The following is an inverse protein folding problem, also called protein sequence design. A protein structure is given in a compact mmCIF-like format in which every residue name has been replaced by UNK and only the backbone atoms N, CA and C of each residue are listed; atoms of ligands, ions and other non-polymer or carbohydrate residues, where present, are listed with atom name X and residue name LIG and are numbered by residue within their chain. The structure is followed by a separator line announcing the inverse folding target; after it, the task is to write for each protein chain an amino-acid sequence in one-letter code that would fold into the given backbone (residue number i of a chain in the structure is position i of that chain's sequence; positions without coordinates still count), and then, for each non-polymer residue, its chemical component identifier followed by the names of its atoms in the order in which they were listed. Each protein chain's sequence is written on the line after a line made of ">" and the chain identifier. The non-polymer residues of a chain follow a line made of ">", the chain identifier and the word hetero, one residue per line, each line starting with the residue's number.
data_IF_681833100570
#
_entry.id   IF_681833100570
#
_cell.length_a   1.000
_cell.length_b   1.000
_cell.length_c   1.000
_cell.angle_alpha   90.00
_cell.angle_beta   90.00
_cell.angle_gamma   90.00
#
_symmetry.space_group_name_H-M   'P 1'
#
loop_
_entity.id
_entity.type
_entity.pdbx_description
1 polymer ?
#
# COMPACT_ATOMS: atom_id res chain seq x y z
N UNK A 1 -54.61 -4.08 -12.82
CA UNK A 1 -53.82 -5.33 -12.57
C UNK A 1 -53.51 -5.40 -13.88
N UNK A 2 -52.09 -5.10 -14.50
CA UNK A 2 -51.78 -5.03 -15.95
C UNK A 2 -50.54 -5.66 -15.78
N UNK A 3 -50.14 -6.50 -15.27
CA UNK A 3 -48.53 -7.65 -14.86
C UNK A 3 -48.44 -8.64 -16.32
N UNK A 4 -48.97 -8.41 -17.33
CA UNK A 4 -48.64 -9.62 -18.45
C UNK A 4 -47.16 -8.91 -19.14
N UNK A 5 -45.95 -9.61 -19.38
CA UNK A 5 -45.39 -9.42 -19.82
C UNK A 5 -45.72 -9.21 -21.62
N UNK A 6 -44.79 -8.42 -22.41
CA UNK A 6 -45.01 -8.10 -23.68
C UNK A 6 -44.63 -9.69 -24.63
N UNK A 7 -45.40 -9.65 -25.70
CA UNK A 7 -45.14 -10.48 -26.70
C UNK A 7 -43.85 -11.09 -27.09
N UNK A 8 -42.69 -9.80 -26.71
CA UNK A 8 -41.29 -10.14 -27.17
C UNK A 8 -40.86 -10.60 -25.71
N UNK A 9 -41.08 -10.46 -24.51
CA UNK A 9 -40.73 -11.07 -23.44
C UNK A 9 -40.53 -12.88 -23.53
N UNK A 10 -42.70 -12.92 -23.88
CA UNK A 10 -43.20 -14.19 -24.15
C UNK A 10 -42.35 -14.82 -24.56
N UNK A 11 -41.82 -14.22 -26.47
CA UNK A 11 -40.71 -14.74 -27.42
C UNK A 11 -39.37 -15.34 -26.98
N UNK A 12 -38.95 -14.38 -26.38
CA UNK A 12 -37.83 -14.44 -25.67
C UNK A 12 -37.41 -15.61 -24.86
N UNK A 13 -38.20 -16.00 -24.09
CA UNK A 13 -38.28 -16.96 -23.22
C UNK A 13 -38.87 -18.41 -23.89
N UNK A 14 -39.77 -18.28 -24.82
CA UNK A 14 -39.77 -19.38 -25.44
C UNK A 14 -38.80 -19.87 -25.96
N UNK A 15 -38.08 -19.42 -26.66
CA UNK A 15 -36.47 -19.72 -27.43
C UNK A 15 -35.35 -19.89 -26.18
N UNK A 16 -35.25 -19.65 -25.02
CA UNK A 16 -35.26 -19.90 -23.70
C UNK A 16 -35.08 -21.11 -23.62
N UNK A 17 -36.26 -21.42 -22.93
CA UNK A 17 -36.76 -22.85 -23.05
C UNK A 17 -36.27 -24.38 -23.88
N UNK A 18 -36.44 -23.41 -25.34
CA UNK A 18 -36.03 -24.66 -26.41
C UNK A 18 -34.51 -24.65 -26.51
N UNK A 19 -33.92 -23.85 -25.73
CA UNK A 19 -32.46 -23.67 -26.02
C UNK A 19 -31.86 -24.85 -24.41
N UNK A 20 -32.76 -25.05 -24.09
CA UNK A 20 -32.62 -26.25 -22.86
C UNK A 20 -32.41 -25.45 -21.52
N UNK A 21 -32.72 -24.16 -21.70
CA UNK A 21 -32.85 -23.43 -20.12
C UNK A 21 -34.33 -23.53 -19.39
N UNK A 22 -34.18 -24.64 -18.65
CA UNK A 22 -35.97 -25.05 -17.93
C UNK A 22 -35.63 -24.92 -16.59
N UNK A 23 -34.81 -23.48 -15.58
CA UNK A 23 -34.94 -22.68 -14.64
C UNK A 23 -35.59 -22.03 -14.41
N UNK A 24 -36.53 -22.02 -13.69
CA UNK A 24 -37.58 -20.61 -13.03
C UNK A 24 -37.03 -19.19 -12.78
N UNK A 25 -36.03 -19.40 -12.20
CA UNK A 25 -34.80 -18.34 -11.16
C UNK A 25 -34.43 -17.85 -12.01
N UNK A 26 -34.11 -16.56 -11.64
CA UNK A 26 -33.90 -14.91 -12.31
C UNK A 26 -32.37 -15.60 -12.51
N UNK A 27 -31.58 -16.23 -13.73
CA UNK A 27 -30.00 -15.97 -13.42
C UNK A 27 -29.43 -14.94 -12.91
N UNK A 28 -27.92 -15.39 -12.51
CA UNK A 28 -27.30 -14.00 -11.00
C UNK A 28 -27.13 -12.86 -12.22
N UNK A 29 -27.82 -11.91 -11.46
CA UNK A 29 -28.13 -10.80 -12.76
C UNK A 29 -26.45 -10.32 -12.54
N UNK A 30 -25.53 -10.07 -13.92
CA UNK A 30 -24.54 -9.63 -14.01
C UNK A 30 -24.78 -8.01 -13.77
N UNK A 31 -25.10 -7.48 -12.99
CA UNK A 31 -25.44 -6.08 -12.28
C UNK A 31 -24.12 -4.97 -12.87
N UNK A 32 -23.92 -3.82 -13.14
CA UNK A 32 -22.73 -2.92 -13.00
C UNK A 32 -22.48 -3.66 -11.28
N UNK A 33 -21.13 -3.26 -11.52
CA UNK A 33 -20.40 -3.72 -10.02
C UNK A 33 -20.98 -2.45 -9.14
N UNK A 34 -21.19 -2.55 -7.48
CA UNK A 34 -21.45 -1.19 -6.75
C UNK A 34 -19.70 -0.91 -7.42
N UNK A 35 -19.40 -0.28 -7.89
CA UNK A 35 -18.10 0.84 -8.12
C UNK A 35 -17.79 1.77 -7.75
N UNK A 36 -18.18 1.95 -6.18
CA UNK A 36 -17.95 2.88 -5.54
C UNK A 36 -16.66 2.76 -4.54
N UNK A 37 -16.55 1.39 -4.44
CA UNK A 37 -15.50 1.01 -3.74
C UNK A 37 -14.14 -0.23 -4.42
N UNK A 38 -14.17 -0.12 -5.69
CA UNK A 38 -13.14 -0.99 -6.05
C UNK A 38 -11.60 -0.05 -5.70
N UNK A 39 -10.95 -0.92 -5.46
CA UNK A 39 -9.17 -0.35 -4.54
C UNK A 39 -9.01 0.50 -6.23
N UNK A 40 -9.09 0.42 -7.12
CA UNK A 40 -8.47 0.50 -8.41
C UNK A 40 -9.33 2.29 -8.78
N UNK A 41 -10.42 2.64 -8.09
CA UNK A 41 -11.47 3.83 -8.14
C UNK A 41 -11.09 4.46 -7.06
N UNK A 42 -10.50 4.42 -5.95
CA UNK A 42 -10.16 4.78 -4.68
C UNK A 42 -8.67 5.36 -5.02
N UNK A 43 -8.13 4.38 -5.41
CA UNK A 43 -6.62 4.83 -6.47
C UNK A 43 -6.53 5.86 -7.12
N UNK A 44 -7.27 5.66 -7.98
CA UNK A 44 -7.75 6.93 -8.85
C UNK A 44 -7.72 7.98 -8.06
N UNK A 45 -9.03 8.21 -7.17
CA UNK A 45 -8.96 9.65 -6.95
C UNK A 45 -8.21 10.37 -5.78
N UNK A 46 -7.43 9.11 -5.22
CA UNK A 46 -6.26 9.67 -4.11
C UNK A 46 -5.07 10.44 -5.33
N UNK A 47 -4.76 9.80 -6.27
CA UNK A 47 -4.24 10.21 -7.72
C UNK A 47 -4.33 10.91 -7.93
N UNK A 48 -5.69 11.74 -8.01
CA UNK A 48 -5.95 13.09 -8.67
C UNK A 48 -6.05 14.32 -7.19
N UNK A 49 -5.93 13.66 -6.37
CA UNK A 49 -5.70 15.11 -5.37
C UNK A 49 -4.64 15.23 -4.91
N UNK A 50 -3.43 13.75 -5.04
CA UNK A 50 -1.78 14.65 -4.94
C UNK A 50 -1.20 15.09 -6.26
N UNK A 51 -2.20 14.90 -7.66
CA UNK A 51 -2.11 16.01 -8.71
C UNK A 51 -2.47 17.74 -8.45
N UNK A 52 -3.17 17.66 -7.23
CA UNK A 52 -4.04 18.86 -7.04
C UNK A 52 -2.98 19.45 -6.33
N UNK A 53 -2.37 19.12 -5.24
CA UNK A 53 -1.76 19.23 -4.22
C UNK A 53 -0.44 19.90 -4.89
N UNK A 54 0.22 18.64 -5.10
CA UNK A 54 1.32 19.20 -5.99
C UNK A 54 1.53 20.64 -6.84
N UNK A 55 0.33 21.07 -7.57
CA UNK A 55 0.03 21.99 -8.95
C UNK A 55 -0.26 23.00 -7.68
N UNK A 56 -0.50 22.94 -6.66
CA UNK A 56 -0.47 24.10 -5.63
C UNK A 56 0.58 24.36 -4.97
N UNK A 57 1.55 23.01 -4.57
CA UNK A 57 2.87 23.58 -3.81
C UNK A 57 3.75 23.91 -5.28
N UNK A 58 3.54 23.58 -6.29
CA UNK A 58 4.76 24.32 -7.48
C UNK A 58 3.93 25.68 -7.26
N UNK A 59 2.59 25.89 -7.29
CA UNK A 59 2.38 27.56 -7.76
C UNK A 59 2.62 28.33 -6.35
N UNK A 60 3.08 27.77 -5.05
CA UNK A 60 3.77 28.69 -3.98
C UNK A 60 4.95 28.08 -3.72
N UNK A 61 5.82 27.49 -3.66
CA UNK A 61 7.15 27.22 -3.85
C UNK A 61 8.01 27.11 -5.00
N UNK A 62 7.33 26.95 -6.34
CA UNK A 62 8.00 27.15 -7.45
C UNK A 62 9.05 25.89 -7.94
N UNK A 63 10.18 26.59 -7.96
CA UNK A 63 11.67 25.51 -8.18
C UNK A 63 11.82 24.86 -6.89
N UNK A 64 11.53 25.18 -5.56
CA UNK A 64 11.60 24.92 -4.30
C UNK A 64 10.25 23.58 -3.88
N UNK A 65 9.20 23.72 -4.71
CA UNK A 65 8.63 22.47 -4.88
C UNK A 65 8.79 21.33 -4.58
N UNK A 66 8.45 19.91 -3.85
CA UNK A 66 8.46 18.56 -4.24
C UNK A 66 8.01 18.14 -5.20
N UNK A 67 8.66 17.19 -5.79
CA UNK A 67 8.49 16.47 -7.07
C UNK A 67 7.31 15.48 -6.85
N UNK A 68 6.14 16.05 -7.91
CA UNK A 68 5.21 14.64 -8.20
C UNK A 68 5.45 13.92 -7.22
N UNK A 69 6.40 12.57 -7.28
CA UNK A 69 6.56 12.09 -7.39
C UNK A 69 6.47 11.53 -5.74
N UNK A 70 7.20 12.62 -5.29
CA UNK A 70 7.24 12.47 -3.59
C UNK A 70 6.07 13.02 -2.85
N UNK A 71 4.84 13.90 -3.60
CA UNK A 71 4.30 14.73 -3.12
C UNK A 71 2.83 12.89 -3.27
N UNK A 72 2.80 12.17 -4.15
CA UNK A 72 2.28 10.88 -4.25
C UNK A 72 2.63 10.09 -3.33
N UNK A 73 3.74 10.00 -2.62
CA UNK A 73 4.02 9.05 -1.90
C UNK A 73 3.78 9.53 -0.84
N UNK A 74 3.87 10.80 -0.37
CA UNK A 74 2.98 11.70 1.11
C UNK A 74 1.95 11.01 1.39
N UNK A 75 1.26 11.65 -0.06
CA UNK A 75 -0.22 11.18 0.05
C UNK A 75 -0.41 9.74 0.47
N UNK A 76 -0.01 8.60 -0.19
CA UNK A 76 -0.04 7.45 0.16
C UNK A 76 0.19 6.78 1.51
N UNK A 77 1.61 7.52 2.22
CA UNK A 77 1.39 7.21 3.72
C UNK A 77 0.64 7.53 4.50
N UNK A 78 0.10 8.89 4.43
CA UNK A 78 -0.72 9.71 5.23
C UNK A 78 -2.42 8.71 4.93
N UNK A 79 -2.89 8.36 3.48
CA UNK A 79 -3.73 7.26 3.59
C UNK A 79 -3.41 6.01 4.21
N UNK A 80 -2.41 5.73 4.56
CA UNK A 80 -2.27 4.43 5.19
C UNK A 80 -2.42 4.77 7.10
N UNK A 81 -2.65 5.91 7.07
CA UNK A 81 -2.45 6.21 8.33
C UNK A 81 -1.44 6.98 8.95
N UNK A 82 -0.50 7.41 8.40
CA UNK A 82 0.34 7.80 8.73
C UNK A 82 0.07 9.06 9.46
N UNK A 83 0.22 10.07 10.52
CA UNK A 83 -0.17 11.41 10.95
C UNK A 83 1.16 12.31 11.09
N UNK A 84 2.32 11.55 11.58
CA UNK A 84 3.42 12.50 11.51
C UNK A 84 4.36 12.57 10.57
N UNK A 85 4.81 13.72 10.38
CA UNK A 85 5.39 15.06 8.88
C UNK A 85 7.19 14.56 9.33
N UNK A 86 7.30 13.82 10.38
CA UNK A 86 8.83 13.91 10.51
C UNK A 86 9.67 12.17 10.01
N UNK A 87 10.49 12.24 9.48
CA UNK A 87 11.57 11.15 8.75
C UNK A 87 11.23 9.70 10.08
N UNK A 88 11.14 8.84 9.30
CA UNK A 88 11.29 7.47 10.49
C UNK A 88 12.62 7.39 10.81
N UNK A 89 12.57 6.86 11.96
CA UNK A 89 14.40 6.51 12.59
C UNK A 89 15.27 6.04 11.14
N UNK A 90 16.12 6.40 10.82
CA UNK A 90 17.05 6.09 9.65
C UNK A 90 17.45 4.35 10.00
N UNK A 91 16.79 3.54 9.23
CA UNK A 91 17.50 2.25 9.56
C UNK A 91 19.28 2.72 8.97
N UNK A 92 20.13 2.81 10.31
CA UNK A 92 21.84 2.69 10.05
C UNK A 92 22.00 1.27 9.93
N UNK A 93 23.61 1.13 9.55
CA UNK A 93 24.25 -0.46 9.02
C UNK A 93 24.05 -0.37 11.24
N UNK A 94 23.88 -1.32 11.71
CA UNK A 94 24.18 -1.72 13.10
C UNK A 94 25.56 -1.93 13.06
N UNK A 95 26.21 -0.73 14.10
CA UNK A 95 27.50 -0.92 14.29
C UNK A 95 27.42 -2.50 15.30
N UNK A 96 28.03 -3.32 14.53
CA UNK A 96 28.39 -4.61 15.44
C UNK A 96 29.04 -4.31 16.44
N UNK A 97 29.70 -3.40 16.87
CA UNK A 97 30.61 -3.25 18.00
C UNK A 97 29.93 -2.27 18.88
N UNK A 98 28.59 -1.79 18.52
CA UNK A 98 27.60 -1.38 19.87
C UNK A 98 26.71 -2.38 20.08
N UNK A 99 26.49 -3.62 19.73
CA UNK A 99 25.82 -4.82 20.03
C UNK A 99 26.21 -4.70 22.02
N UNK A 100 25.52 -4.69 23.13
CA UNK A 100 25.70 -4.88 24.40
C UNK A 100 26.36 -5.88 24.48
N UNK A 101 26.20 -7.11 23.58
CA UNK A 101 26.79 -8.51 24.18
C UNK A 101 28.15 -8.65 23.71
N UNK A 102 28.79 -7.56 22.32
CA UNK A 102 29.84 -7.66 21.82
C UNK A 102 30.78 -6.74 22.80
N UNK A 103 30.66 -6.24 23.52
CA UNK A 103 30.94 -4.72 24.44
C UNK A 103 31.13 -5.58 25.45
N UNK A 104 30.30 -6.48 26.31
CA UNK A 104 30.80 -7.35 26.94
C UNK A 104 31.78 -8.08 27.10
N UNK A 105 32.22 -9.47 25.50
CA UNK A 105 32.92 -9.64 25.35
C UNK A 105 34.41 -9.37 25.50
N UNK A 106 34.33 -8.13 24.70
CA UNK A 106 35.44 -7.13 24.56
C UNK A 106 35.84 -6.45 26.20
N UNK A 107 35.12 -6.67 27.11
CA UNK A 107 35.14 -6.13 27.99
C UNK A 107 35.98 -7.15 29.57
N UNK A 108 35.42 -8.59 29.35
CA UNK A 108 35.84 -9.80 29.77
C UNK A 108 37.38 -9.95 29.12
N UNK A 109 37.51 -10.04 28.00
CA UNK A 109 39.04 -9.88 27.06
C UNK A 109 40.01 -9.06 27.78
N UNK A 110 40.04 -7.45 28.05
CA UNK A 110 40.41 -6.73 28.27
C UNK A 110 40.67 -7.28 29.98
N UNK A 111 39.88 -7.34 30.21
CA UNK A 111 39.96 -7.95 31.94
C UNK A 111 40.86 -9.11 32.44
N UNK A 112 41.00 -10.01 31.34
CA UNK A 112 41.98 -11.43 31.61
C UNK A 112 43.16 -10.73 31.20
N UNK A 113 43.53 -10.12 29.94
CA UNK A 113 44.57 -9.92 29.95
C UNK A 113 44.88 -8.26 28.98
N UNK A 114 45.20 -7.29 29.78
CA UNK A 114 45.33 -5.95 29.26
C UNK A 114 46.16 -5.39 28.21
N UNK A 115 47.17 -6.62 27.91
CA UNK A 115 47.97 -6.55 26.78
C UNK A 115 47.91 -6.99 25.29
N UNK A 116 46.22 -7.49 25.16
CA UNK A 116 45.71 -7.51 24.15
C UNK A 116 45.77 -6.69 23.22
N UNK A 117 46.18 -7.16 21.91
CA UNK A 117 45.79 -5.92 21.16
C UNK A 117 44.38 -6.37 20.04
N UNK A 118 44.27 -5.03 19.69
CA UNK A 118 42.91 -5.02 19.10
C UNK A 118 42.77 -5.88 18.06
N UNK A 119 43.79 -5.87 17.34
CA UNK A 119 43.65 -7.14 16.55
C UNK A 119 43.13 -8.61 16.61
N UNK A 120 43.88 -8.79 17.50
CA UNK A 120 43.37 -10.38 18.50
C UNK A 120 42.17 -10.20 18.88
N UNK A 121 41.71 -9.06 19.73
CA UNK A 121 40.22 -8.90 20.10
C UNK A 121 39.54 -9.08 18.94
N UNK A 122 39.58 -8.68 17.70
CA UNK A 122 38.69 -8.25 16.65
C UNK A 122 38.63 -10.02 15.60
N UNK A 123 39.57 -10.77 15.69
CA UNK A 123 39.81 -12.02 15.63
C UNK A 123 39.00 -12.95 16.36
N UNK A 124 38.97 -12.88 17.93
CA UNK A 124 38.13 -13.64 18.68
C UNK A 124 36.81 -13.06 18.89
N UNK A 125 35.81 -12.24 18.58
CA UNK A 125 34.50 -11.75 18.41
C UNK A 125 34.71 -12.14 17.02
#
# INVERSE_FOLDING_TARGET
>A
GNSSPSISTINKWAAEFQRGHSSIFDDERSGRPKTSTTEEIIEKIHSLKAMEIHSETVNVLGKSASSKTMVCKWALKFQRGRTSIEDDPRSGRPKSASIPEIIEQIHVIVSEDPSVTTREIAHTI
#
